data_IF_894537018409
#
_entry.id   IF_894537018409
#
_cell.length_a   1.000
_cell.length_b   1.000
_cell.length_c   1.000
_cell.angle_alpha   90.00
_cell.angle_beta   90.00
_cell.angle_gamma   90.00
#
_symmetry.space_group_name_H-M   'P 1'
#
loop_
_entity.id
_entity.type
_entity.pdbx_description
1 polymer ?
#
# COMPACT_ATOMS: atom_id res chain seq x y z
N UNK A 1 -1.06 34.43 -14.84
CA UNK A 1 -1.79 33.26 -14.50
C UNK A 1 -0.70 32.36 -14.49
N UNK A 2 -0.37 31.70 -15.60
CA UNK A 2 0.15 30.51 -15.86
C UNK A 2 1.56 30.43 -15.12
N UNK A 3 2.41 31.67 -14.80
CA UNK A 3 3.57 31.82 -14.29
C UNK A 3 3.77 31.39 -12.74
N UNK A 4 2.50 32.07 -12.09
CA UNK A 4 2.16 31.74 -10.97
C UNK A 4 1.58 30.33 -10.34
N UNK A 5 0.99 29.41 -11.19
CA UNK A 5 0.89 28.09 -11.05
C UNK A 5 1.54 27.67 -11.55
N UNK A 6 2.97 27.44 -11.90
CA UNK A 6 4.40 26.90 -12.25
C UNK A 6 5.08 27.19 -11.33
N UNK A 7 5.33 28.24 -11.02
CA UNK A 7 5.83 29.00 -9.15
C UNK A 7 5.45 28.49 -7.99
N UNK A 8 4.14 27.70 -7.94
CA UNK A 8 3.69 27.28 -6.55
C UNK A 8 3.84 25.56 -6.86
N UNK A 9 4.00 24.98 -8.51
CA UNK A 9 4.16 23.81 -8.26
C UNK A 9 5.73 23.62 -7.94
N UNK A 10 6.74 24.04 -8.45
CA UNK A 10 7.88 24.13 -8.66
C UNK A 10 8.36 24.56 -6.45
N UNK A 11 7.52 24.91 -6.03
CA UNK A 11 7.51 25.04 -4.57
C UNK A 11 7.04 23.64 -3.92
N UNK A 12 6.05 23.11 -4.16
CA UNK A 12 5.68 22.12 -3.89
C UNK A 12 6.83 20.81 -4.13
N UNK A 13 7.66 20.48 -5.49
CA UNK A 13 8.86 19.46 -5.10
C UNK A 13 9.99 20.22 -4.44
N UNK A 14 10.55 21.58 -4.51
CA UNK A 14 11.27 22.24 -3.19
C UNK A 14 10.96 21.30 -1.98
N UNK A 15 9.45 21.72 -1.33
CA UNK A 15 9.24 21.38 -0.19
C UNK A 15 9.32 19.79 -0.02
N UNK A 16 9.07 18.94 -0.62
CA UNK A 16 9.26 17.75 -0.95
C UNK A 16 10.63 17.39 -0.61
N UNK A 17 11.68 17.49 -1.72
CA UNK A 17 13.11 18.03 -1.11
C UNK A 17 13.93 17.88 -0.21
N UNK A 18 12.84 19.48 0.68
CA UNK A 18 13.27 19.83 2.02
C UNK A 18 13.27 19.06 3.09
N UNK A 19 11.90 18.09 3.19
CA UNK A 19 11.71 16.94 3.75
C UNK A 19 12.10 15.97 4.09
N UNK A 20 12.25 15.56 2.79
CA UNK A 20 12.99 14.00 2.09
C UNK A 20 14.56 14.35 2.79
N UNK A 21 14.96 15.51 2.70
CA UNK A 21 16.50 15.50 3.72
C UNK A 21 16.54 15.60 5.02
N UNK A 22 15.28 16.12 5.74
CA UNK A 22 15.35 16.23 7.10
C UNK A 22 15.01 15.23 7.81
N UNK A 23 14.28 13.95 7.19
CA UNK A 23 13.32 13.17 7.85
C UNK A 23 14.37 11.91 7.23
N UNK A 24 15.55 11.98 6.73
CA UNK A 24 16.25 10.71 6.09
C UNK A 24 16.59 9.92 7.00
N UNK A 25 16.83 8.51 6.98
CA UNK A 25 16.94 7.46 8.20
C UNK A 25 17.44 6.52 7.72
N UNK A 26 18.44 5.62 8.13
CA UNK A 26 19.10 4.12 7.46
C UNK A 26 18.31 3.10 8.40
N UNK A 27 17.92 1.81 8.19
CA UNK A 27 17.76 1.04 8.47
C UNK A 27 18.23 0.58 9.87
N UNK A 28 19.57 0.38 9.66
CA UNK A 28 20.41 -0.28 10.93
C UNK A 28 20.13 0.55 12.36
N UNK A 29 20.51 2.01 11.81
CA UNK A 29 20.95 2.58 12.86
C UNK A 29 19.57 3.05 13.29
N UNK A 30 18.57 3.48 12.53
CA UNK A 30 17.82 4.32 13.12
C UNK A 30 15.79 3.71 13.72
N UNK A 31 15.92 2.63 12.60
CA UNK A 31 14.92 1.56 12.88
C UNK A 31 15.23 0.29 13.30
N UNK A 32 15.64 -0.63 12.82
CA UNK A 32 15.98 -2.16 13.26
C UNK A 32 16.72 -1.98 14.69
N UNK A 33 18.07 -1.28 14.46
CA UNK A 33 19.09 -1.62 15.98
C UNK A 33 19.58 -2.55 16.51
N UNK A 34 19.73 -3.65 15.81
CA UNK A 34 19.85 -5.07 16.33
C UNK A 34 18.02 -5.52 17.25
N UNK A 35 17.14 -5.11 17.02
CA UNK A 35 16.08 -5.40 17.82
C UNK A 35 15.60 -6.85 17.27
N UNK A 36 14.70 -7.18 17.79
CA UNK A 36 13.75 -8.27 17.31
C UNK A 36 12.34 -8.08 17.25
N UNK A 37 11.56 -8.83 16.74
CA UNK A 37 10.06 -8.86 16.75
C UNK A 37 9.81 -9.75 18.06
N UNK A 38 8.74 -8.93 18.16
CA UNK A 38 7.93 -9.34 19.56
C UNK A 38 7.19 -10.10 19.62
N UNK A 39 6.75 -11.56 19.54
CA UNK A 39 5.73 -12.37 18.86
C UNK A 39 4.63 -12.46 20.43
N UNK A 40 5.00 -12.09 21.83
CA UNK A 40 3.59 -11.70 22.38
C UNK A 40 2.88 -10.81 21.61
N UNK A 41 3.06 -9.69 21.20
CA UNK A 41 2.46 -8.69 20.13
C UNK A 41 1.80 -8.94 19.19
N UNK A 42 0.47 -8.49 18.84
CA UNK A 42 0.27 -7.95 17.37
C UNK A 42 1.20 -7.74 16.91
N UNK A 43 1.56 -7.85 15.62
CA UNK A 43 1.30 -7.17 14.11
C UNK A 43 0.81 -6.07 13.90
N UNK A 44 0.00 -6.59 13.26
CA UNK A 44 -1.04 -5.76 12.94
C UNK A 44 -2.65 -5.42 13.77
N UNK A 45 -2.66 -4.36 14.17
CA UNK A 45 -3.64 -3.57 15.12
C UNK A 45 -5.42 -3.84 14.74
N UNK A 46 -6.50 -4.24 15.12
CA UNK A 46 -7.41 -4.14 15.06
C UNK A 46 -8.22 -3.45 13.87
N UNK A 47 -7.38 -2.00 14.03
CA UNK A 47 -8.21 -1.47 13.20
C UNK A 47 -7.73 -1.75 11.40
N UNK A 48 -7.11 -2.26 11.55
CA UNK A 48 -6.53 -2.93 10.13
C UNK A 48 -6.76 -4.59 9.62
N UNK A 49 -6.36 -5.20 10.99
CA UNK A 49 -6.45 -6.82 10.54
C UNK A 49 -7.59 -7.26 10.60
N UNK A 50 -8.94 -6.43 11.51
CA UNK A 50 -9.81 -6.34 11.42
C UNK A 50 -10.48 -7.68 12.36
N UNK A 51 -9.71 -8.05 13.15
CA UNK A 51 -9.99 -9.87 13.75
C UNK A 51 -10.41 -9.77 14.82
N UNK A 52 -11.07 -8.42 15.54
CA UNK A 52 -12.06 -8.06 16.77
C UNK A 52 -13.34 -8.79 15.96
N UNK A 53 -13.74 -8.94 15.13
CA UNK A 53 -14.88 -9.43 14.28
C UNK A 53 -15.18 -10.81 14.14
N UNK A 54 -13.93 -11.25 14.52
CA UNK A 54 -13.97 -13.22 15.05
C UNK A 54 -14.36 -13.72 16.23
N UNK A 55 -15.48 -13.53 16.42
CA UNK A 55 -15.76 -13.77 18.41
C UNK A 55 -14.66 -14.86 18.94
N UNK A 56 -15.18 -16.04 17.93
CA UNK A 56 -14.61 -17.04 18.20
C UNK A 56 -13.30 -17.38 18.27
N UNK A 57 -12.56 -16.13 18.04
CA UNK A 57 -10.53 -16.71 18.64
C UNK A 57 -10.46 -16.39 19.97
N UNK A 58 -9.26 -17.21 20.39
CA UNK A 58 -9.06 -16.73 21.38
C UNK A 58 -7.75 -15.91 21.52
N UNK A 59 -7.31 -14.76 22.49
CA UNK A 59 -6.38 -13.55 22.19
C UNK A 59 -5.13 -14.16 21.55
N UNK A 60 -4.50 -15.49 21.51
CA UNK A 60 -3.33 -16.18 21.20
C UNK A 60 -3.84 -16.47 19.46
N UNK A 61 -4.63 -17.05 19.03
CA UNK A 61 -5.47 -17.18 17.79
C UNK A 61 -5.52 -15.78 17.02
N UNK A 62 -6.22 -14.80 17.61
CA UNK A 62 -5.95 -13.43 16.93
C UNK A 62 -5.03 -12.85 16.87
N UNK A 63 -4.11 -12.92 17.99
CA UNK A 63 -2.22 -11.94 17.75
C UNK A 63 -1.42 -12.92 16.96
N UNK A 64 -1.46 -14.47 16.59
CA UNK A 64 -0.81 -15.27 15.36
C UNK A 64 -1.35 -14.77 14.47
N UNK A 65 -3.12 -14.50 13.79
CA UNK A 65 -3.43 -14.03 12.87
C UNK A 65 -3.04 -13.23 12.06
N UNK A 66 -2.94 -12.05 13.49
CA UNK A 66 -2.28 -10.29 13.05
C UNK A 66 -0.97 -10.59 12.93
N UNK A 67 -0.26 -11.40 13.07
CA UNK A 67 1.29 -11.80 12.73
C UNK A 67 1.54 -12.34 11.26
N UNK A 68 0.59 -13.34 11.19
CA UNK A 68 0.30 -13.82 9.54
C UNK A 68 0.11 -12.60 8.42
N UNK A 69 -1.37 -11.60 9.18
CA UNK A 69 -1.49 -10.55 8.41
C UNK A 69 -0.09 -9.37 8.10
N UNK A 70 0.38 -9.03 9.60
CA UNK A 70 1.61 -8.19 9.50
C UNK A 70 2.80 -8.75 8.43
N UNK A 71 2.70 -9.75 8.40
CA UNK A 71 3.92 -10.58 7.67
C UNK A 71 3.75 -10.45 5.91
N UNK A 72 2.23 -10.63 5.58
CA UNK A 72 1.82 -10.08 4.43
C UNK A 72 1.58 -8.82 4.44
N UNK A 73 1.63 -8.09 4.96
CA UNK A 73 1.29 -6.52 4.97
C UNK A 73 2.67 -6.08 4.43
N UNK A 74 3.53 -6.48 5.25
CA UNK A 74 5.65 -6.45 4.81
C UNK A 74 5.69 -6.79 3.41
N UNK A 75 5.52 -8.16 3.32
CA UNK A 75 5.67 -8.69 1.75
C UNK A 75 4.90 -7.80 0.73
N UNK A 76 3.63 -7.33 1.05
CA UNK A 76 2.94 -6.58 -0.02
C UNK A 76 3.60 -5.02 -0.53
N UNK A 77 3.92 -4.55 0.63
CA UNK A 77 4.54 -3.44 0.53
C UNK A 77 6.01 -3.19 -0.60
N UNK A 78 6.92 -4.61 0.11
CA UNK A 78 8.05 -4.96 -0.92
C UNK A 78 7.55 -5.46 -1.70
N UNK A 79 6.60 -5.61 -2.10
CA UNK A 79 5.93 -5.96 -4.05
C UNK A 79 5.39 -4.76 -4.44
N UNK A 80 4.63 -3.67 -4.14
CA UNK A 80 4.42 -2.85 -5.08
C UNK A 80 5.59 -1.53 -4.45
N UNK A 81 6.38 -1.17 -4.14
CA UNK A 81 7.54 -0.73 -4.01
C UNK A 81 8.35 -0.58 -5.14
N UNK A 82 8.16 -1.82 -5.65
CA UNK A 82 9.40 -1.89 -6.86
C UNK A 82 8.82 -1.44 -8.14
N UNK A 83 6.96 -1.61 -8.31
CA UNK A 83 6.53 -0.74 -9.59
C UNK A 83 6.65 0.39 -9.29
N UNK A 84 6.40 0.95 -7.89
CA UNK A 84 6.43 2.45 -7.86
C UNK A 84 7.94 3.16 -8.32
N UNK A 85 8.78 2.45 -7.83
CA UNK A 85 10.33 2.82 -8.25
C UNK A 85 10.54 2.93 -9.44
N UNK A 86 10.12 1.65 -10.33
CA UNK A 86 10.21 2.00 -11.85
C UNK A 86 9.19 2.95 -12.55
N UNK A 87 7.95 2.97 -12.22
CA UNK A 87 7.44 4.12 -12.82
C UNK A 87 7.81 5.34 -12.13
N UNK A 88 8.29 5.99 -10.88
CA UNK A 88 8.76 7.18 -10.99
C UNK A 88 9.76 7.56 -11.68
N UNK A 89 11.34 6.46 -11.80
CA UNK A 89 12.30 6.71 -12.67
C UNK A 89 11.72 6.80 -13.92
N UNK A 90 10.32 6.16 -14.71
CA UNK A 90 10.26 6.14 -15.91
C UNK A 90 9.40 7.53 -16.44
N UNK A 91 8.68 8.13 -15.41
CA UNK A 91 8.22 9.60 -15.45
C UNK A 91 9.27 10.46 -15.17
N UNK A 92 10.23 10.78 -14.33
CA UNK A 92 11.42 11.70 -14.17
C UNK A 92 12.15 11.89 -15.53
N UNK A 93 11.74 11.21 -16.21
CA UNK A 93 12.41 11.37 -18.21
C UNK A 93 11.63 12.76 -18.45
N UNK A 94 10.68 13.08 -18.33
CA UNK A 94 10.37 14.37 -18.32
C UNK A 94 11.09 15.46 -18.12
N UNK A 95 11.66 15.13 -16.73
CA UNK A 95 12.06 16.34 -16.29
C UNK A 95 14.09 16.26 -16.34
N UNK A 96 14.59 16.01 -17.05
CA UNK A 96 15.91 15.15 -17.12
C UNK A 96 16.88 16.28 -17.68
N UNK A 97 16.39 17.31 -18.17
CA UNK A 97 16.49 18.20 -18.86
C UNK A 97 15.95 19.69 -18.62
N UNK A 98 14.95 19.58 -17.99
CA UNK A 98 14.38 20.73 -17.77
C UNK A 98 14.21 21.07 -16.08
N UNK A 99 13.11 20.76 -15.18
CA UNK A 99 13.26 21.04 -14.22
C UNK A 99 13.37 20.19 -13.26
N UNK A 100 15.03 20.63 -12.96
CA UNK A 100 15.62 19.96 -11.96
C UNK A 100 15.79 19.97 -10.35
N UNK A 101 14.69 21.00 -10.22
CA UNK A 101 13.71 20.85 -8.62
C UNK A 101 12.68 19.04 -8.67
N UNK A 102 12.03 19.04 -9.60
CA UNK A 102 10.87 18.12 -10.31
C UNK A 102 12.13 16.66 -9.77
N UNK A 103 13.61 17.03 -11.04
CA UNK A 103 14.01 15.84 -10.94
C UNK A 103 14.96 15.42 -9.54
N UNK A 104 15.08 16.21 -9.04
CA UNK A 104 16.07 15.59 -7.65
C UNK A 104 15.05 15.44 -6.90
N UNK A 105 13.79 15.89 -6.46
CA UNK A 105 12.53 15.56 -6.01
C UNK A 105 11.68 13.13 -6.45
N UNK A 106 12.10 13.58 -7.58
CA UNK A 106 11.71 12.27 -7.84
C UNK A 106 12.84 11.13 -8.07
N UNK A 107 14.15 11.71 -8.01
CA UNK A 107 15.18 10.72 -7.94
C UNK A 107 15.12 10.18 -6.07
N UNK A 108 14.82 11.12 -5.39
CA UNK A 108 14.94 10.74 -4.01
C UNK A 108 14.02 9.79 -3.20
N UNK A 109 12.60 10.45 -4.27
CA UNK A 109 11.55 9.82 -3.77
C UNK A 109 11.98 7.97 -4.33
N UNK A 110 12.18 8.05 -5.37
CA UNK A 110 13.04 6.48 -5.63
C UNK A 110 14.25 5.81 -4.97
N UNK A 111 15.30 6.16 -4.77
CA UNK A 111 16.22 6.39 -3.41
C UNK A 111 15.38 5.58 -2.14
N UNK A 112 14.25 5.98 -1.44
CA UNK A 112 13.32 5.89 -0.28
C UNK A 112 12.78 4.85 -0.61
N UNK A 113 12.17 4.75 -1.99
CA UNK A 113 11.25 3.12 -2.03
C UNK A 113 12.44 2.07 -2.82
N UNK A 114 13.75 1.76 -2.84
CA UNK A 114 14.80 1.06 -2.78
C UNK A 114 14.59 0.92 -1.36
N UNK A 115 14.70 1.60 -0.36
CA UNK A 115 15.38 1.28 0.98
C UNK A 115 14.32 1.03 1.62
N UNK A 116 12.98 1.14 1.27
CA UNK A 116 12.00 0.16 1.60
C UNK A 116 12.21 -0.74 1.06
N UNK A 117 12.05 -1.31 0.02
CA UNK A 117 12.12 -2.74 -0.69
C UNK A 117 13.09 -3.52 0.27
N UNK A 118 14.67 -2.87 0.71
CA UNK A 118 15.20 -3.83 1.34
C UNK A 118 14.79 -3.87 3.13
N UNK A 119 13.82 -2.71 3.65
CA UNK A 119 13.74 -2.98 4.83
C UNK A 119 12.60 -3.93 5.25
N UNK A 120 11.98 -4.03 4.23
CA UNK A 120 10.62 -5.09 4.14
C UNK A 120 10.70 -6.31 3.59
N UNK A 121 12.00 -6.57 3.18
CA UNK A 121 13.14 -8.14 2.69
C UNK A 121 13.69 -8.29 4.42
N UNK A 122 13.86 -7.65 4.69
CA UNK A 122 14.32 -7.73 6.80
C UNK A 122 13.33 -7.96 7.37
N UNK A 123 12.48 -7.37 7.16
CA UNK A 123 10.96 -7.85 7.92
C UNK A 123 10.52 -9.07 7.88
N UNK A 124 10.47 -9.94 6.67
CA UNK A 124 9.95 -11.01 6.19
C UNK A 124 10.83 -12.39 6.73
N UNK A 125 12.55 -11.97 6.88
CA UNK A 125 13.44 -12.68 7.08
C UNK A 125 12.99 -12.94 8.62
N UNK A 126 13.21 -11.61 9.18
CA UNK A 126 12.92 -11.76 10.73
C UNK A 126 11.30 -11.89 11.59
N UNK A 127 10.33 -12.03 10.44
CA UNK A 127 9.10 -12.69 11.13
C UNK A 127 9.04 -14.04 10.71
N UNK A 128 10.34 -14.76 9.62
CA UNK A 128 10.44 -16.19 9.44
C UNK A 128 11.30 -16.73 10.63
N UNK A 129 11.93 -16.43 11.76
CA UNK A 129 12.61 -16.29 12.39
C UNK A 129 11.82 -16.89 13.76
N UNK A 130 10.47 -16.22 13.82
CA UNK A 130 9.72 -16.56 15.33
C UNK A 130 8.28 -17.35 14.89
N UNK A 131 7.94 -17.77 13.71
CA UNK A 131 6.58 -18.35 12.64
C UNK A 131 7.08 -19.70 12.54
N UNK A 132 5.96 -20.33 12.36
CA UNK A 132 5.91 -21.49 12.38
C UNK A 132 7.00 -21.97 10.68
N UNK A 133 6.75 -23.34 9.87
CA UNK A 133 7.76 -23.25 8.73
C UNK A 133 6.32 -23.36 7.70
N UNK A 134 6.29 -23.12 6.47
CA UNK A 134 5.43 -23.28 5.42
C UNK A 134 4.01 -21.91 5.24
N UNK A 135 4.80 -20.92 5.75
CA UNK A 135 4.19 -19.29 5.37
C UNK A 135 4.86 -19.44 3.59
N UNK A 136 3.81 -19.00 2.46
CA UNK A 136 4.18 -18.54 1.62
C UNK A 136 3.13 -17.30 1.32
N UNK A 137 4.17 -16.13 0.74
CA UNK A 137 4.22 -15.15 -0.09
C UNK A 137 3.55 -15.41 -1.22
N UNK A 138 2.12 -15.79 -2.47
CA UNK A 138 2.33 -15.82 -3.31
C UNK A 138 2.41 -15.54 -4.77
N UNK A 139 1.70 -13.82 -4.48
CA UNK A 139 2.31 -12.39 -5.31
C UNK A 139 3.98 -12.67 -5.81
N UNK A 140 3.97 -13.12 -7.20
CA UNK A 140 5.60 -12.43 -7.63
C UNK A 140 5.87 -10.91 -8.20
N UNK A 141 6.39 -10.54 -7.46
CA UNK A 141 7.03 -9.01 -7.46
C UNK A 141 7.28 -8.45 -9.05
N UNK A 142 7.88 -9.44 -9.73
CA UNK A 142 8.24 -8.87 -11.25
C UNK A 142 7.40 -9.03 -11.83
N UNK A 143 6.35 -10.24 -11.75
CA UNK A 143 5.14 -10.34 -12.84
C UNK A 143 3.71 -9.15 -12.55
N UNK A 144 3.95 -9.27 -10.97
CA UNK A 144 2.61 -8.00 -11.04
C UNK A 144 3.19 -6.65 -11.13
N UNK A 145 4.67 -6.44 -11.09
CA UNK A 145 5.41 -5.09 -11.77
C UNK A 145 4.89 -5.08 -13.17
N UNK A 146 5.52 -6.07 -13.72
CA UNK A 146 5.04 -6.06 -15.59
C UNK A 146 4.09 -5.84 -15.54
N UNK A 147 2.41 -6.39 -14.95
CA UNK A 147 1.25 -6.60 -15.17
C UNK A 147 1.00 -4.99 -15.11
N UNK A 148 1.08 -4.14 -14.04
CA UNK A 148 1.25 -3.04 -13.65
C UNK A 148 1.86 -2.05 -14.38
N UNK A 149 2.94 -1.70 -14.75
CA UNK A 149 3.84 -1.35 -15.63
C UNK A 149 3.20 -1.15 -17.38
N UNK A 150 2.50 -2.15 -17.65
CA UNK A 150 1.78 -2.54 -18.94
C UNK A 150 0.23 -1.48 -19.20
N UNK A 151 -0.01 -0.63 -18.31
CA UNK A 151 -0.97 -0.16 -17.81
C UNK A 151 -0.79 0.88 -18.71
N UNK A 152 -1.23 2.50 -18.90
CA UNK A 152 -1.22 3.83 -18.67
C UNK A 152 -0.83 4.25 -17.72
N UNK A 153 0.18 5.58 -17.75
CA UNK A 153 0.83 5.81 -16.74
C UNK A 153 0.12 6.64 -15.76
N UNK A 154 -1.21 7.10 -16.57
CA UNK A 154 -2.33 7.84 -15.93
C UNK A 154 -2.65 6.71 -14.70
N UNK A 155 -2.75 5.70 -15.20
CA UNK A 155 -3.76 3.92 -14.45
C UNK A 155 -2.96 3.74 -13.03
N UNK A 156 -1.08 3.76 -13.49
CA UNK A 156 -0.06 3.60 -12.90
C UNK A 156 -0.19 4.68 -11.66
N UNK A 157 -0.21 5.69 -12.28
CA UNK A 157 0.09 6.98 -11.30
C UNK A 157 -1.27 7.34 -10.21
N UNK A 158 -2.24 6.45 -10.68
CA UNK A 158 -3.50 6.52 -9.62
C UNK A 158 -3.10 5.84 -8.72
N UNK A 159 -2.63 4.57 -9.22
CA UNK A 159 -2.94 3.25 -8.44
C UNK A 159 -1.71 3.79 -7.31
N UNK A 160 -0.41 4.40 -7.25
CA UNK A 160 0.22 4.69 -6.85
C UNK A 160 0.00 5.82 -5.69
N UNK A 161 -0.66 7.05 -5.84
CA UNK A 161 -1.28 7.79 -5.55
C UNK A 161 -2.31 7.21 -4.48
N UNK A 162 -3.26 6.57 -4.82
CA UNK A 162 -4.00 5.44 -3.58
C UNK A 162 -3.48 4.58 -2.64
N UNK A 163 -2.19 4.12 -3.06
CA UNK A 163 -1.11 3.65 -2.10
C UNK A 163 -0.50 4.25 -1.03
N UNK A 164 0.09 4.89 -1.60
CA UNK A 164 0.79 6.17 -0.75
C UNK A 164 -0.30 6.82 0.68
N UNK A 165 -1.10 7.30 0.18
CA UNK A 165 -2.41 7.78 1.17
C UNK A 165 -3.20 6.62 1.80
N UNK A 166 -3.15 5.67 1.31
CA UNK A 166 -3.42 4.66 2.36
C UNK A 166 -2.69 4.19 3.69
N UNK A 167 -1.56 4.46 3.30
CA UNK A 167 -0.08 3.97 4.06
C UNK A 167 -0.16 4.77 5.30
N UNK A 168 -0.04 6.31 4.89
CA UNK A 168 -0.55 7.12 6.19
C UNK A 168 -1.53 7.40 6.68
N UNK A 169 -3.06 6.42 6.15
CA UNK A 169 -4.32 6.17 6.83
C UNK A 169 -4.31 5.29 7.74
N UNK A 170 -3.53 4.24 7.21
CA UNK A 170 -3.05 3.02 8.28
C UNK A 170 -2.50 3.25 9.62
N UNK A 171 -0.94 4.20 9.06
CA UNK A 171 -0.47 5.05 10.46
C UNK A 171 -1.20 5.51 11.47
N UNK A 172 -1.76 6.75 10.72
CA UNK A 172 -2.16 7.48 11.71
C UNK A 172 -3.44 7.28 12.35
N UNK A 173 -4.06 6.37 11.57
CA UNK A 173 -5.59 5.98 12.44
C UNK A 173 -5.39 4.47 13.01
N UNK A 174 -4.31 4.07 13.34
CA UNK A 174 -4.18 2.45 13.70
C UNK A 174 -3.06 1.64 14.11
N UNK A 175 -1.92 1.76 13.18
CA UNK A 175 -0.56 1.96 13.63
C UNK A 175 -0.02 2.59 15.03
N UNK A 176 0.27 3.93 14.27
CA UNK A 176 0.52 4.67 15.57
C UNK A 176 -0.06 4.69 16.52
N UNK A 177 -1.42 4.85 16.78
CA UNK A 177 -1.98 5.20 18.50
C UNK A 177 -2.60 3.22 18.75
N UNK A 178 -2.00 2.26 18.37
CA UNK A 178 -2.20 0.81 18.87
C UNK A 178 -1.24 1.02 20.25
N UNK A 179 -1.43 0.10 21.03
CA UNK A 179 -0.88 0.01 22.77
C UNK A 179 -0.44 -1.31 22.89
N UNK A 180 -1.38 -2.39 21.84
CA UNK A 180 -0.60 -3.89 22.24
C UNK A 180 -0.14 -4.44 20.63
N UNK A 181 0.21 -3.30 20.23
CA UNK A 181 1.35 -4.05 18.81
C UNK A 181 3.19 -4.17 19.20
N UNK A 182 3.70 -4.92 18.45
CA UNK A 182 5.09 -4.97 18.70
C UNK A 182 5.87 -3.35 18.22
N UNK A 183 7.05 -3.04 19.36
CA UNK A 183 7.21 -2.02 19.23
C UNK A 183 7.91 -1.82 18.09
N UNK A 184 9.16 -2.50 17.69
CA UNK A 184 9.76 -2.79 16.61
C UNK A 184 8.82 -2.40 15.02
N UNK A 185 8.11 -3.22 15.23
CA UNK A 185 6.70 -2.76 14.09
C UNK A 185 6.15 -1.57 13.63
N UNK A 186 5.71 -0.95 15.04
CA UNK A 186 5.70 0.50 14.81
C UNK A 186 6.01 1.29 14.82
N UNK A 187 7.32 1.27 15.01
CA UNK A 187 8.72 2.53 14.86
C UNK A 187 8.99 1.70 13.17
N UNK A 188 8.81 0.64 12.40
CA UNK A 188 8.88 0.11 10.67
C UNK A 188 8.21 1.27 9.94
N UNK A 189 6.65 1.36 10.52
CA UNK A 189 5.73 1.93 9.32
C UNK A 189 6.06 3.25 10.52
N UNK A 190 6.06 3.54 10.87
CA UNK A 190 6.34 5.22 11.50
C UNK A 190 7.53 5.31 10.59
N UNK A 191 8.23 5.11 10.19
CA UNK A 191 9.50 5.37 9.45
C UNK A 191 9.43 5.40 8.12
N UNK A 192 8.50 4.89 7.51
CA UNK A 192 8.11 4.40 5.92
C UNK A 192 7.05 5.47 5.82
N UNK A 193 5.94 5.77 6.54
CA UNK A 193 4.70 6.89 6.38
C UNK A 193 5.65 8.19 6.45
N UNK A 194 6.48 8.31 7.32
CA UNK A 194 7.02 9.33 7.34
C UNK A 194 7.39 9.75 5.75
N UNK A 195 8.42 8.90 5.52
CA UNK A 195 8.92 9.10 3.75
C UNK A 195 7.39 9.33 2.87
N UNK A 196 6.67 7.90 2.61
CA UNK A 196 5.51 8.61 2.20
C UNK A 196 4.40 9.32 2.29
N UNK A 197 4.88 10.37 3.09
CA UNK A 197 4.34 11.97 3.42
C UNK A 197 4.41 12.75 2.30
N UNK A 198 5.70 12.78 1.87
CA UNK A 198 6.12 13.49 0.71
C UNK A 198 6.15 12.83 -0.63
N UNK A 199 5.91 11.50 -0.77
CA UNK A 199 5.45 10.43 -2.23
C UNK A 199 4.16 10.54 -2.03
N UNK A 200 3.06 10.93 -1.29
CA UNK A 200 1.97 11.25 -1.51
C UNK A 200 1.32 12.47 -2.50
N UNK A 201 2.53 13.69 -2.08
CA UNK A 201 2.28 15.04 -2.65
C UNK A 201 3.19 14.77 -4.20
N UNK A 202 4.27 13.77 -4.16
CA UNK A 202 4.78 13.85 -5.66
C UNK A 202 3.81 12.90 -6.59
N UNK A 203 3.15 12.39 -6.11
CA UNK A 203 2.25 10.97 -6.82
C UNK A 203 1.23 12.34 -7.77
N UNK A 204 0.53 12.81 -6.76
CA UNK A 204 -0.41 13.73 -6.99
C UNK A 204 -0.47 14.90 -8.34
N UNK A 205 1.23 15.30 -7.79
CA UNK A 205 2.15 15.95 -8.72
C UNK A 205 1.95 15.79 -10.12
N UNK A 206 3.02 13.98 -10.25
CA UNK A 206 2.92 13.79 -11.32
C UNK A 206 2.06 13.47 -12.02
N UNK A 207 0.82 12.92 -11.54
CA UNK A 207 -0.16 12.23 -11.86
C UNK A 207 -1.33 13.36 -12.65
N UNK A 208 -1.74 14.79 -11.36
CA UNK A 208 -2.20 15.85 -12.56
C UNK A 208 -1.49 16.08 -13.88
N UNK A 209 0.25 15.87 -13.93
CA UNK A 209 0.60 16.82 -14.68
C UNK A 209 0.61 15.62 -16.22
N UNK A 210 0.67 14.33 -15.45
CA UNK A 210 0.02 13.09 -16.78
C UNK A 210 -1.06 13.56 -17.30
N UNK A 211 -2.48 13.70 -16.34
CA UNK A 211 -3.56 13.87 -16.59
C UNK A 211 -3.91 15.07 -18.09
N UNK A 212 -2.95 16.08 -17.67
CA UNK A 212 -3.01 17.14 -18.41
C UNK A 212 -2.78 17.39 -19.99
N UNK A 213 -1.57 16.11 -20.53
CA UNK A 213 -1.37 15.56 -21.45
C UNK A 213 -2.25 14.70 -22.39
N UNK A 214 -3.11 14.20 -21.51
CA UNK A 214 -4.01 12.58 -21.88
C UNK A 214 -5.18 13.58 -23.01
N UNK A 215 -5.59 13.02 -24.30
CA UNK A 215 -7.01 13.58 -24.46
C UNK A 215 -8.32 12.96 -23.74
N UNK A 216 -9.39 13.57 -24.09
CA UNK A 216 -11.00 12.95 -23.75
C UNK A 216 -10.78 11.32 -23.81
N UNK A 217 -10.53 10.32 -24.93
CA UNK A 217 -10.40 9.15 -25.21
C UNK A 217 -9.45 8.82 -24.77
N UNK A 218 -7.75 9.24 -24.49
CA UNK A 218 -7.02 8.19 -23.99
C UNK A 218 -7.68 8.47 -22.37
N UNK A 219 -7.84 9.53 -21.66
CA UNK A 219 -8.44 9.65 -20.58
C UNK A 219 -9.13 8.24 -20.21
N UNK A 220 -10.08 7.99 -20.71
CA UNK A 220 -11.34 7.79 -21.12
C UNK A 220 -10.84 5.83 -20.72
N UNK A 221 -9.97 5.42 -21.87
CA UNK A 221 -8.97 4.60 -21.99
C UNK A 221 -8.22 4.04 -20.45
N UNK A 222 -7.64 5.25 -19.95
CA UNK A 222 -6.52 5.08 -18.65
C UNK A 222 -7.94 4.66 -17.58
N UNK A 223 -8.80 5.45 -17.46
CA UNK A 223 -9.60 4.86 -16.24
C UNK A 223 -10.51 3.52 -16.30
N UNK A 224 -10.69 2.85 -17.43
CA UNK A 224 -10.47 1.20 -18.02
C UNK A 224 -9.25 0.47 -17.25
N UNK A 225 -8.24 0.99 -17.54
CA UNK A 225 -6.60 0.69 -17.46
C UNK A 225 -6.80 0.21 -15.80
N UNK A 226 -7.30 1.70 -14.84
CA UNK A 226 -7.47 1.70 -13.44
C UNK A 226 -8.89 0.66 -13.06
N UNK A 227 -9.68 0.57 -13.60
CA UNK A 227 -10.54 -0.57 -13.22
C UNK A 227 -10.01 -2.07 -13.28
N UNK A 228 -9.37 -2.32 -14.34
CA UNK A 228 -8.68 -3.46 -14.51
C UNK A 228 -7.05 -3.49 -13.36
N UNK A 229 -6.30 -2.61 -12.90
CA UNK A 229 -5.51 -2.61 -12.50
C UNK A 229 -6.08 -3.12 -11.07
N UNK A 230 -6.86 -2.53 -10.35
CA UNK A 230 -7.72 -2.99 -8.81
C UNK A 230 -8.46 -3.88 -9.32
N UNK A 231 -9.05 -4.40 -10.13
CA UNK A 231 -9.43 -5.76 -10.36
C UNK A 231 -8.53 -6.98 -10.38
N UNK A 232 -7.43 -6.73 -10.69
CA UNK A 232 -6.15 -7.61 -11.01
C UNK A 232 -5.48 -7.70 -9.44
N UNK A 233 -5.37 -6.66 -8.55
CA UNK A 233 -5.02 -6.29 -7.11
C UNK A 233 -5.84 -7.23 -6.43
N UNK A 234 -7.39 -6.81 -6.76
CA UNK A 234 -8.57 -7.67 -5.44
C UNK A 234 -8.22 -9.49 -5.86
N UNK A 235 -7.97 -9.90 -7.64
CA UNK A 235 -7.85 -10.97 -7.38
C UNK A 235 -6.81 -11.96 -6.65
N UNK A 236 -5.15 -10.72 -6.74
CA UNK A 236 -3.75 -11.16 -5.73
C UNK A 236 -4.30 -11.41 -4.40
N UNK A 237 -5.18 -10.67 -4.00
CA UNK A 237 -5.51 -10.54 -2.58
C UNK A 237 -6.34 -11.35 -2.02
N UNK A 238 -7.37 -12.33 -3.02
CA UNK A 238 -7.97 -13.49 -2.70
C UNK A 238 -7.15 -14.80 -2.65
N UNK A 239 -6.13 -14.67 -3.42
CA UNK A 239 -5.03 -15.63 -3.45
C UNK A 239 -4.31 -15.68 -2.15
N UNK A 240 -3.94 -14.35 -2.02
CA UNK A 240 -2.87 -14.12 -0.64
C UNK A 240 -3.53 -14.41 0.97
N UNK A 241 -5.16 -14.21 0.80
CA UNK A 241 -6.15 -14.48 1.86
C UNK A 241 -6.45 -16.05 2.31
N UNK A 242 -6.45 -16.71 0.98
CA UNK A 242 -6.49 -18.06 1.00
C UNK A 242 -5.00 -19.15 1.65
N UNK A 243 -4.25 -18.54 1.15
CA UNK A 243 -2.85 -18.72 1.94
C UNK A 243 -2.67 -19.08 2.90
N UNK A 244 -2.65 -17.55 3.40
CA UNK A 244 -2.67 -16.90 5.24
C UNK A 244 -3.71 -17.49 6.28
N UNK A 245 -5.14 -17.76 5.43
CA UNK A 245 -6.08 -19.03 6.18
C UNK A 245 -5.73 -19.98 6.31
N UNK A 246 -5.02 -21.12 5.93
CA UNK A 246 -4.39 -22.12 5.21
C UNK A 246 -3.27 -22.53 6.01
N UNK A 247 -1.98 -21.15 6.19
CA UNK A 247 -1.29 -21.64 6.80
C UNK A 247 -1.68 -21.27 8.43
N UNK A 248 -2.68 -20.06 8.85
CA UNK A 248 -3.43 -20.41 9.81
C UNK A 248 -4.21 -21.41 10.71
N UNK A 249 -4.65 -21.98 9.97
CA UNK A 249 -5.52 -23.23 10.39
C UNK A 249 -4.68 -24.34 10.33
N UNK A 250 -3.33 -24.21 9.72
CA UNK A 250 -2.49 -25.67 9.76
C UNK A 250 -1.70 -25.57 10.96
N UNK A 251 -1.80 -24.42 11.84
CA UNK A 251 -0.72 -24.13 12.81
C UNK A 251 -1.06 -23.86 13.84
N UNK A 252 -2.92 -23.69 14.00
CA UNK A 252 -4.07 -23.70 15.25
C UNK A 252 -3.60 -24.80 15.86
N UNK A 253 -3.85 -24.06 17.73
CA UNK A 253 -3.44 -25.09 18.37
C UNK A 253 -4.50 -26.34 19.01
N UNK A 254 -5.67 -25.49 18.20
CA UNK A 254 -7.03 -26.48 17.79
C UNK A 254 -7.73 -26.75 16.80
N UNK A 255 -8.62 -27.56 16.35
CA UNK A 255 -9.07 -27.61 14.90
C UNK A 255 -10.40 -26.84 14.97
N UNK A 256 -10.61 -26.01 14.21
CA UNK A 256 -11.93 -25.14 13.58
C UNK A 256 -12.57 -26.29 12.73
N UNK A 257 -14.06 -26.16 12.70
CA UNK A 257 -14.90 -26.57 11.94
C UNK A 257 -15.19 -25.71 10.84
N UNK A 258 -15.71 -26.68 9.66
CA UNK A 258 -15.56 -25.47 8.46
C UNK A 258 -16.48 -24.38 8.35
N UNK A 259 -17.73 -23.98 9.40
CA UNK A 259 -18.12 -22.63 9.24
C UNK A 259 -16.70 -21.36 9.80
N UNK A 260 -16.46 -22.03 10.79
CA UNK A 260 -15.24 -21.38 11.51
C UNK A 260 -13.89 -20.86 10.52
N UNK A 261 -13.90 -21.86 9.72
CA UNK A 261 -12.91 -21.88 8.92
C UNK A 261 -13.43 -20.85 7.24
N UNK A 262 -14.64 -20.87 7.06
CA UNK A 262 -14.85 -20.42 6.02
C UNK A 262 -14.86 -18.67 6.12
N UNK A 263 -15.83 -18.56 7.95
CA UNK A 263 -15.33 -17.34 8.23
C UNK A 263 -14.02 -16.47 8.94
N UNK A 264 -13.04 -17.36 8.92
CA UNK A 264 -11.81 -16.62 8.99
C UNK A 264 -11.52 -16.32 7.59
N UNK A 265 -11.84 -17.23 6.57
CA UNK A 265 -11.18 -16.52 5.61
C UNK A 265 -11.62 -16.02 4.51
N UNK A 266 -13.29 -15.50 4.57
CA UNK A 266 -14.01 -14.56 4.25
C UNK A 266 -13.39 -12.70 4.76
N UNK A 267 -13.05 -12.99 6.37
CA UNK A 267 -12.81 -11.99 6.86
C UNK A 267 -11.44 -10.97 6.78
N UNK A 268 -9.76 -12.46 6.38
CA UNK A 268 -9.02 -12.35 5.72
C UNK A 268 -8.74 -11.68 4.63
N UNK A 269 -9.95 -12.27 3.61
CA UNK A 269 -10.31 -11.49 2.32
C UNK A 269 -10.57 -10.17 2.62
N UNK A 270 -11.81 -9.81 3.46
CA UNK A 270 -12.63 -8.51 3.58
C UNK A 270 -11.02 -7.74 4.42
N UNK A 271 -10.79 -7.85 5.05
CA UNK A 271 -9.13 -7.15 5.53
C UNK A 271 -8.34 -6.62 4.68
N UNK A 272 -7.78 -7.52 3.73
CA UNK A 272 -7.10 -7.00 2.79
C UNK A 272 -7.39 -6.45 1.32
N UNK A 273 -8.86 -6.21 1.35
CA UNK A 273 -9.35 -5.50 0.73
C UNK A 273 -9.78 -4.32 1.57
N UNK A 274 -9.99 -4.05 2.54
CA UNK A 274 -9.61 -2.91 3.38
C UNK A 274 -8.51 -2.25 3.25
N UNK A 275 -7.22 -2.92 3.50
CA UNK A 275 -6.13 -2.85 3.39
C UNK A 275 -5.36 -2.10 2.04
N UNK A 276 -5.86 -2.59 1.51
CA UNK A 276 -4.80 -2.41 -0.04
C UNK A 276 -5.83 -1.66 -1.29
N UNK A 277 -7.52 -1.59 -0.77
CA UNK A 277 -8.10 -0.87 -2.42
C UNK A 277 -8.82 -0.22 -1.33
N UNK A 278 -10.02 -0.53 -0.57
CA UNK A 278 -10.95 0.47 -0.02
C UNK A 278 -10.33 1.57 1.22
N UNK A 279 -9.37 1.53 1.97
CA UNK A 279 -9.06 2.21 2.52
C UNK A 279 -9.13 3.11 1.88
N UNK A 280 -7.94 3.22 0.32
CA UNK A 280 -7.20 4.07 -0.09
C UNK A 280 -8.07 4.97 -1.48
N UNK A 281 -8.85 4.20 -1.66
CA UNK A 281 -10.10 4.56 -2.36
C UNK A 281 -11.05 5.31 -2.05
N UNK A 282 -11.68 5.10 -0.67
CA UNK A 282 -12.40 6.02 0.32
C UNK A 282 -11.71 7.44 1.07
N UNK A 283 -10.37 7.06 0.42
CA UNK A 283 -9.67 8.63 1.40
C UNK A 283 -10.32 9.79 0.28
N UNK A 284 -10.49 10.93 1.37
CA UNK A 284 -11.15 12.04 0.54
C UNK A 284 -10.31 12.98 0.08
N UNK A 285 -9.10 12.66 -0.17
CA UNK A 285 -7.71 13.37 -1.16
C UNK A 285 -7.49 12.44 -2.38
N UNK A 286 -7.55 11.29 -2.09
CA UNK A 286 -7.79 10.42 -3.54
C UNK A 286 -9.22 10.99 -4.23
N UNK A 287 -10.25 10.86 -3.61
CA UNK A 287 -11.40 10.95 -4.17
C UNK A 287 -11.27 12.16 -4.94
N UNK A 288 -11.22 13.35 -4.00
CA UNK A 288 -11.07 14.94 -4.76
C UNK A 288 -10.06 14.93 -6.12
N UNK A 289 -8.93 14.64 -5.51
CA UNK A 289 -7.89 14.63 -7.20
C UNK A 289 -8.57 13.93 -8.47
N UNK A 290 -9.18 12.36 -8.12
CA UNK A 290 -9.47 11.37 -8.89
C UNK A 290 -10.73 12.04 -9.16
N UNK A 291 -11.85 12.70 -8.79
CA UNK A 291 -13.14 13.62 -8.96
C UNK A 291 -12.66 14.96 -9.83
N UNK A 292 -11.52 15.85 -9.73
CA UNK A 292 -11.32 16.66 -10.91
C UNK A 292 -10.96 16.26 -11.91
N UNK A 293 -10.24 15.45 -12.53
CA UNK A 293 -9.88 14.64 -13.34
C UNK A 293 -10.79 14.23 -14.50
N UNK A 294 -11.46 13.62 -13.47
CA UNK A 294 -12.76 12.14 -14.84
C UNK A 294 -14.20 13.08 -14.94
N UNK A 295 -14.68 11.99 -15.58
CA UNK A 295 -16.30 12.40 -15.87
C UNK A 295 -17.16 12.14 -15.34
N UNK A 296 -18.40 12.80 -15.11
CA UNK A 296 -19.58 12.24 -13.97
C UNK A 296 -19.84 10.16 -14.71
N UNK A 297 -19.76 9.96 -16.00
CA UNK A 297 -19.45 8.53 -16.67
C UNK A 297 -18.66 7.98 -15.85
N UNK A 298 -17.38 8.26 -15.94
CA UNK A 298 -16.19 7.51 -15.62
C UNK A 298 -16.32 7.16 -14.40
N UNK A 299 -16.73 8.19 -13.42
CA UNK A 299 -16.88 7.76 -12.16
C UNK A 299 -17.80 6.70 -11.65
N UNK A 300 -19.42 6.90 -12.60
CA UNK A 300 -20.26 6.02 -12.45
C UNK A 300 -19.27 4.67 -12.74
N UNK A 301 -18.73 4.69 -13.71
CA UNK A 301 -18.04 3.32 -14.25
C UNK A 301 -16.93 2.67 -13.20
N UNK A 302 -16.23 3.35 -12.57
CA UNK A 302 -15.45 3.36 -11.59
C UNK A 302 -16.14 2.43 -10.42
N UNK A 303 -17.50 3.62 -9.74
CA UNK A 303 -18.46 3.03 -8.69
C UNK A 303 -19.07 1.56 -9.08
N UNK A 304 -18.77 1.47 -9.92
CA UNK A 304 -19.47 0.05 -10.34
C UNK A 304 -18.57 -1.22 -10.42
N UNK A 305 -17.35 -0.66 -10.39
CA UNK A 305 -16.68 -1.78 -10.64
C UNK A 305 -16.01 -1.85 -9.41
N UNK A 306 -16.06 -0.77 -8.71
CA UNK A 306 -15.61 -1.18 -6.90
C UNK A 306 -16.62 -1.69 -6.45
N UNK A 307 -17.99 -1.71 -6.83
CA UNK A 307 -19.39 -2.10 -5.91
C UNK A 307 -19.21 -3.73 -5.20
N UNK A 308 -18.90 -4.26 -5.96
CA UNK A 308 -18.54 -6.13 -5.41
C UNK A 308 -16.80 -5.81 -4.35
N UNK A 309 -16.22 -5.17 -4.19
CA UNK A 309 -14.84 -5.18 -4.00
C UNK A 309 -15.62 -4.86 -2.32
N UNK A 310 -16.30 -3.15 -2.26
CA UNK A 310 -16.14 -2.13 -1.30
C UNK A 310 -17.64 -2.75 -0.24
N UNK A 311 -18.75 -3.60 -0.51
CA UNK A 311 -19.68 -4.22 -0.21
C UNK A 311 -19.15 -5.62 0.70
N UNK A 312 -19.18 -5.18 2.12
CA UNK A 312 -19.07 -6.72 3.02
C UNK A 312 -19.36 -8.27 2.43
N UNK A 313 -18.58 -8.92 1.90
CA UNK A 313 -19.59 -10.24 1.87
C UNK A 313 -20.36 -10.52 2.88
N UNK A 314 -21.52 -10.56 2.60
CA UNK A 314 -23.11 -10.98 3.63
C UNK A 314 -22.65 -12.55 3.73
N UNK A 315 -22.32 -12.50 5.16
CA UNK A 315 -22.00 -13.49 6.04
C UNK A 315 -22.90 -13.90 7.19
#
# INVERSE_FOLDING_TARGET
>A
MQTQAQVSTIQRYAKCIEVSKRIRWEIERDVIRGRKLDFSRKFLPDGISRLDRLAFLSGEERRFLSQIQGRTYANMFGLVERFISAKVLEVSRDHWLGDQTALEALVRFTDEELKHQELFRRMERMSAEGMPAGYTFLPRPNEVAGLVLGKSTWAVLALICCIELFVLAHYHQSIGPAADSSELWKDVFLYHAREESQHAILDELEWVRENAKLTPDARDRAVDDLIELVGAVDSMLDVQARADTDYFLANAQRAFDAAQADRIRALVLDAYRWQYIVSGVEDPRFTQILGGMITTEQAQRIGQALAPIVKPLAH
#
